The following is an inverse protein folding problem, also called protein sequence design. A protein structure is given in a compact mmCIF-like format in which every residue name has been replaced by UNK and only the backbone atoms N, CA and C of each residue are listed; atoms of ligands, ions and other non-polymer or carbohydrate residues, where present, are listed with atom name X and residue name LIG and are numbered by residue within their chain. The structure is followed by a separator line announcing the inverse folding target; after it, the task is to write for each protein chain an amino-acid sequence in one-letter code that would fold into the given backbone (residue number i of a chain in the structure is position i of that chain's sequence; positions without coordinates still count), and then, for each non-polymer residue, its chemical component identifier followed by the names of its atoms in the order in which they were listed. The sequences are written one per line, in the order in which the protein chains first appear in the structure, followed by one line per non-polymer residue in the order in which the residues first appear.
data_IF_038855735921
#
_entry.id   IF_038855735921
#
_cell.length_a   1.000
_cell.length_b   1.000
_cell.length_c   1.000
_cell.angle_alpha   90.00
_cell.angle_beta   90.00
_cell.angle_gamma   90.00
#
_symmetry.space_group_name_H-M   'P 1'
#
loop_
_entity.id
_entity.type
_entity.pdbx_description
1 polymer ?
#
# COMPACT_ATOMS: atom_id res chain seq x y z
N UNK A 1 21.13 19.42 5.71
CA UNK A 1 20.70 17.96 6.13
C UNK A 1 22.44 17.44 6.03
N UNK A 2 22.91 17.48 4.65
CA UNK A 2 24.09 16.89 4.45
C UNK A 2 25.49 17.12 5.50
N UNK A 3 25.23 18.66 6.00
CA UNK A 3 26.28 18.99 7.07
C UNK A 3 25.92 18.11 8.53
N UNK A 4 25.03 18.03 8.94
CA UNK A 4 24.32 17.71 9.79
C UNK A 4 25.31 15.92 9.85
N UNK A 5 24.98 15.49 9.11
CA UNK A 5 25.45 14.09 8.49
C UNK A 5 27.17 14.18 8.81
N UNK A 6 27.49 14.98 8.16
CA UNK A 6 28.69 14.74 8.48
C UNK A 6 29.98 15.50 9.66
N UNK A 7 28.99 16.26 10.48
CA UNK A 7 29.16 16.84 11.72
C UNK A 7 28.61 15.99 13.10
N UNK A 8 27.85 14.99 13.35
CA UNK A 8 27.53 14.07 13.87
C UNK A 8 27.95 13.11 14.00
N UNK A 9 29.05 13.12 15.03
CA UNK A 9 29.99 11.58 15.34
C UNK A 9 29.08 10.54 16.08
N UNK A 10 28.42 10.65 17.16
CA UNK A 10 27.00 10.61 17.67
C UNK A 10 25.80 10.37 17.28
N UNK A 11 24.77 9.29 17.42
CA UNK A 11 23.63 9.14 16.73
C UNK A 11 22.64 9.12 18.24
N UNK A 12 23.00 8.57 18.96
CA UNK A 12 23.04 8.01 20.07
C UNK A 12 23.66 8.73 21.25
N UNK A 13 23.32 9.30 22.16
CA UNK A 13 24.27 10.28 23.40
C UNK A 13 24.43 8.82 24.38
N UNK A 14 25.34 8.53 25.14
CA UNK A 14 25.27 8.00 26.04
C UNK A 14 27.06 7.40 26.23
N UNK A 15 27.25 5.63 26.92
CA UNK A 15 28.48 5.76 26.92
C UNK A 15 29.45 5.75 25.45
N UNK A 16 30.40 4.54 25.78
CA UNK A 16 31.60 4.88 24.35
C UNK A 16 31.39 3.68 23.59
N UNK A 17 29.68 2.98 23.58
CA UNK A 17 30.16 2.01 22.52
C UNK A 17 29.83 2.32 21.10
N UNK A 18 30.55 1.23 20.65
CA UNK A 18 30.62 1.83 18.88
C UNK A 18 31.11 2.91 18.41
N UNK A 19 32.13 3.13 19.33
CA UNK A 19 33.24 4.28 19.11
C UNK A 19 32.56 5.61 19.10
N UNK A 20 32.00 5.79 20.19
CA UNK A 20 30.57 7.35 20.66
C UNK A 20 29.83 6.95 19.55
N UNK A 21 29.66 6.27 19.11
CA UNK A 21 28.13 6.58 17.58
C UNK A 21 26.74 5.65 17.97
N UNK A 22 26.71 4.81 18.76
CA UNK A 22 25.56 4.56 19.09
C UNK A 22 25.85 3.96 20.84
N UNK A 23 25.47 4.48 21.86
CA UNK A 23 25.28 4.44 23.42
C UNK A 23 24.58 2.99 23.97
N UNK A 24 24.67 2.48 25.01
CA UNK A 24 23.76 1.32 25.39
C UNK A 24 23.80 0.03 25.04
N UNK A 25 24.34 -0.80 25.48
CA UNK A 25 24.77 -1.98 26.22
C UNK A 25 23.69 -2.71 24.20
N UNK A 26 24.11 -4.14 23.33
CA UNK A 26 23.54 -4.75 22.42
C UNK A 26 22.43 -5.12 23.14
N UNK A 27 21.59 -5.22 22.16
CA UNK A 27 20.07 -6.12 22.26
C UNK A 27 20.69 -6.62 21.83
N UNK A 28 20.78 -7.88 22.37
CA UNK A 28 21.26 -9.18 22.26
C UNK A 28 20.05 -10.24 21.62
N UNK A 29 18.73 -10.34 22.29
CA UNK A 29 17.76 -10.71 21.95
C UNK A 29 17.29 -10.37 20.49
N UNK A 30 17.27 -8.91 20.15
CA UNK A 30 16.48 -8.42 19.25
C UNK A 30 17.55 -8.61 17.75
N UNK A 31 19.45 -8.99 18.14
CA UNK A 31 20.12 -9.46 17.23
C UNK A 31 20.06 -10.93 16.95
N UNK A 32 19.37 -11.65 17.77
CA UNK A 32 19.49 -12.85 17.35
C UNK A 32 18.16 -13.19 16.81
N UNK A 33 17.14 -12.56 17.15
CA UNK A 33 15.64 -12.85 16.56
C UNK A 33 15.84 -12.13 14.95
N UNK A 34 16.33 -11.23 14.81
CA UNK A 34 16.52 -11.02 13.28
C UNK A 34 17.40 -11.47 12.47
N UNK A 35 18.66 -12.55 13.32
CA UNK A 35 18.88 -13.12 12.78
C UNK A 35 18.21 -14.62 12.18
N UNK A 36 17.48 -14.90 12.91
CA UNK A 36 16.76 -16.18 12.63
C UNK A 36 15.60 -15.92 11.85
N UNK A 37 14.67 -14.69 11.97
CA UNK A 37 13.84 -14.09 10.93
C UNK A 37 14.31 -13.98 9.67
N UNK A 38 15.82 -13.68 9.78
CA UNK A 38 16.33 -13.54 7.95
C UNK A 38 16.32 -14.71 7.62
N UNK A 39 17.21 -15.85 8.23
CA UNK A 39 17.64 -16.82 8.05
C UNK A 39 16.21 -17.39 6.99
N UNK A 40 14.87 -17.84 8.14
CA UNK A 40 13.78 -18.05 7.66
C UNK A 40 13.27 -17.26 6.18
N UNK A 41 13.39 -16.19 6.31
CA UNK A 41 12.80 -15.58 5.20
C UNK A 41 13.73 -15.84 4.02
N UNK A 42 14.72 -16.03 4.30
CA UNK A 42 15.52 -16.39 2.50
C UNK A 42 15.35 -17.76 2.57
N UNK A 43 15.37 -18.38 3.72
CA UNK A 43 14.92 -20.24 3.35
C UNK A 43 13.74 -20.51 2.44
N UNK A 44 12.72 -19.46 3.08
CA UNK A 44 10.88 -19.56 2.15
C UNK A 44 11.33 -18.44 1.02
N UNK A 45 11.91 -17.65 0.52
CA UNK A 45 11.90 -16.74 -0.44
C UNK A 45 10.94 -16.85 -1.68
N UNK A 46 11.45 -17.93 -2.12
CA UNK A 46 10.72 -18.30 -3.47
C UNK A 46 9.64 -19.12 -3.34
N UNK A 47 9.31 -19.62 -2.34
CA UNK A 47 7.80 -20.82 -1.98
C UNK A 47 7.14 -19.57 -1.93
N UNK A 48 7.47 -18.14 -0.39
CA UNK A 48 6.35 -17.37 -0.72
C UNK A 48 6.25 -16.38 -1.84
N UNK A 49 7.18 -15.90 -2.64
CA UNK A 49 6.83 -15.70 -3.65
C UNK A 49 5.89 -15.87 -4.26
N UNK A 50 6.08 -17.34 -4.94
CA UNK A 50 5.15 -17.76 -5.77
C UNK A 50 3.71 -17.87 -5.17
N UNK A 51 3.29 -18.02 -4.07
CA UNK A 51 2.32 -18.30 -3.50
C UNK A 51 1.35 -16.18 -3.37
N UNK A 52 2.48 -15.64 -3.10
CA UNK A 52 1.95 -14.09 -3.09
C UNK A 52 1.84 -14.00 -4.44
N UNK A 53 2.32 -14.33 -5.30
CA UNK A 53 2.21 -13.64 -7.07
C UNK A 53 0.60 -14.60 -7.25
N UNK A 54 0.22 -15.67 -7.11
CA UNK A 54 -0.77 -16.05 -7.61
C UNK A 54 -1.81 -15.28 -7.02
N UNK A 55 -1.97 -14.62 -5.60
CA UNK A 55 -3.20 -14.55 -4.64
C UNK A 55 -3.02 -12.96 -5.38
N UNK A 56 -2.22 -12.50 -5.72
CA UNK A 56 -1.94 -11.26 -5.88
C UNK A 56 -2.52 -11.03 -7.47
N UNK A 57 -2.07 -12.02 -8.22
CA UNK A 57 -2.45 -11.61 -9.81
C UNK A 57 -4.46 -12.13 -9.58
N UNK A 58 -4.49 -13.15 -8.80
CA UNK A 58 -6.41 -13.66 -8.94
C UNK A 58 -6.98 -11.84 -8.29
N UNK A 59 -6.12 -11.33 -7.04
CA UNK A 59 -6.86 -10.31 -6.51
C UNK A 59 -6.87 -8.86 -7.75
N UNK A 60 -5.70 -8.62 -8.20
CA UNK A 60 -5.75 -7.83 -9.55
C UNK A 60 -7.03 -7.65 -10.24
N UNK A 61 -7.02 -9.37 -10.93
CA UNK A 61 -7.86 -9.70 -11.63
C UNK A 61 -9.10 -9.24 -11.51
N UNK A 62 -9.58 -10.08 -10.08
CA UNK A 62 -10.46 -9.80 -9.90
C UNK A 62 -11.49 -8.09 -9.84
N UNK A 63 -10.76 -7.20 -9.27
CA UNK A 63 -10.41 -6.28 -8.76
C UNK A 63 -10.71 -4.86 -10.17
N UNK A 64 -10.01 -5.67 -11.58
CA UNK A 64 -10.63 -5.43 -12.75
C UNK A 64 -11.54 -5.41 -13.54
N UNK A 65 -11.86 -7.04 -12.77
CA UNK A 65 -13.27 -7.65 -13.69
C UNK A 65 -14.35 -6.60 -13.03
N UNK A 66 -14.40 -6.50 -11.81
CA UNK A 66 -15.66 -6.45 -11.08
C UNK A 66 -15.80 -4.98 -10.76
N UNK A 67 -14.73 -4.10 -10.60
CA UNK A 67 -14.85 -2.94 -10.05
C UNK A 67 -14.57 -1.99 -11.07
N UNK A 68 -15.52 -1.15 -12.23
CA UNK A 68 -15.27 -0.12 -13.05
C UNK A 68 -14.56 0.93 -12.55
N UNK A 69 -13.83 1.41 -13.58
CA UNK A 69 -12.82 2.90 -13.40
C UNK A 69 -12.08 2.64 -12.47
N UNK A 70 -10.98 2.01 -12.40
CA UNK A 70 -10.01 1.07 -11.39
C UNK A 70 -8.97 1.26 -12.48
N UNK A 71 -7.68 1.21 -11.89
CA UNK A 71 -6.27 1.26 -12.39
C UNK A 71 -5.53 0.70 -11.92
N UNK A 72 -4.79 -0.50 -11.98
CA UNK A 72 -3.65 -0.96 -11.31
C UNK A 72 -2.26 -0.32 -11.92
N UNK A 73 -1.69 0.16 -10.83
CA UNK A 73 -0.13 1.31 -10.78
C UNK A 73 0.85 0.28 -10.77
N UNK A 74 1.84 1.15 -11.84
CA UNK A 74 3.57 0.09 -11.56
C UNK A 74 3.06 -1.27 -12.96
N UNK A 75 4.08 -2.15 -12.81
CA UNK A 75 4.30 -2.70 -14.27
C UNK A 75 3.50 -3.81 -13.47
N UNK A 76 3.19 -4.69 -14.79
CA UNK A 76 2.23 -6.01 -14.26
C UNK A 76 3.27 -6.78 -13.65
N UNK A 77 3.71 -7.52 -13.95
CA UNK A 77 5.25 -8.59 -14.10
C UNK A 77 6.05 -7.90 -13.19
N UNK A 78 6.78 -7.16 -13.88
CA UNK A 78 7.95 -6.43 -13.05
C UNK A 78 7.84 -5.39 -11.70
N UNK A 79 6.99 -6.46 -10.66
CA UNK A 79 6.76 -5.81 -9.58
C UNK A 79 7.10 -6.75 -8.17
N UNK A 80 6.75 -6.06 -7.14
CA UNK A 80 6.90 -7.06 -6.17
C UNK A 80 5.81 -8.09 -5.68
N UNK A 81 6.00 -9.20 -5.53
CA UNK A 81 5.52 -10.23 -5.09
C UNK A 81 3.55 -10.38 -4.53
N UNK A 82 4.46 -9.42 -3.32
CA UNK A 82 2.89 -9.27 -2.57
C UNK A 82 2.07 -7.74 -2.55
N UNK A 83 2.72 -6.54 -3.72
CA UNK A 83 1.97 -5.95 -3.39
C UNK A 83 1.43 -5.23 -4.60
N UNK A 84 -0.27 -4.97 -4.49
CA UNK A 84 -1.41 -4.79 -5.07
C UNK A 84 -1.64 -3.25 -4.41
N UNK A 85 -1.21 -2.05 -5.63
CA UNK A 85 -1.49 -0.78 -5.91
C UNK A 85 -2.36 -0.11 -6.88
N UNK A 86 -3.53 0.30 -6.87
CA UNK A 86 -4.43 0.01 -7.59
C UNK A 86 -5.28 1.93 -7.14
N UNK A 87 -5.98 2.56 -8.07
CA UNK A 87 -6.57 4.08 -8.45
C UNK A 87 -7.77 3.34 -8.34
N UNK A 88 -8.84 3.69 -7.98
CA UNK A 88 -10.23 3.92 -7.78
C UNK A 88 -10.48 5.75 -8.17
N UNK A 89 -11.01 5.81 -9.42
CA UNK A 89 -11.89 7.03 -9.97
C UNK A 89 -12.88 7.49 -9.13
N UNK A 90 -12.85 8.77 -8.63
CA UNK A 90 -14.26 9.59 -8.00
C UNK A 90 -14.40 9.29 -6.53
N UNK A 91 -13.81 9.26 -5.81
CA UNK A 91 -12.90 8.33 -4.46
C UNK A 91 -12.17 8.96 -4.01
N UNK A 92 -11.97 9.08 -2.89
CA UNK A 92 -11.32 9.54 -1.96
C UNK A 92 -10.43 8.42 -1.02
N UNK A 93 -8.99 8.25 -1.30
CA UNK A 93 -8.48 7.03 -0.45
C UNK A 93 -8.53 6.52 1.01
N UNK A 94 -8.87 8.16 1.46
CA UNK A 94 -8.86 8.07 3.12
C UNK A 94 -10.44 7.38 3.37
N UNK A 95 -11.63 8.08 2.98
CA UNK A 95 -12.73 7.49 2.80
C UNK A 95 -13.02 5.80 2.97
N UNK A 96 -12.20 5.43 1.88
CA UNK A 96 -12.24 3.87 1.35
C UNK A 96 -11.01 3.38 2.37
N UNK A 97 -10.15 3.70 2.72
CA UNK A 97 -9.67 2.80 4.36
C UNK A 97 -10.76 2.93 5.45
N UNK A 98 -11.26 4.01 5.75
CA UNK A 98 -12.04 3.59 6.71
C UNK A 98 -12.62 2.83 6.99
N UNK A 99 -13.68 2.59 5.92
CA UNK A 99 -14.89 1.81 5.53
C UNK A 99 -14.27 0.34 5.34
N UNK A 100 -12.72 0.02 5.10
CA UNK A 100 -12.38 -1.18 5.07
C UNK A 100 -12.18 -1.45 6.72
N UNK A 101 -11.88 -0.39 7.71
CA UNK A 101 -11.39 -0.84 8.60
C UNK A 101 -12.55 -1.08 9.44
N UNK A 102 -13.63 -0.63 9.08
CA UNK A 102 -14.95 -0.96 9.90
C UNK A 102 -15.29 -2.70 9.32
N UNK A 103 -14.51 -3.09 7.88
CA UNK A 103 -14.32 -4.65 8.00
C UNK A 103 -13.78 -5.40 8.44
N UNK A 104 -12.62 -5.14 9.22
CA UNK A 104 -11.46 -5.63 9.45
C UNK A 104 -10.58 -6.25 8.54
N UNK A 105 -10.54 -5.09 7.73
CA UNK A 105 -9.47 -4.88 6.61
C UNK A 105 -8.46 -3.81 6.32
N UNK A 106 -7.10 -4.23 6.69
CA UNK A 106 -6.07 -3.52 6.84
C UNK A 106 -5.68 -3.03 5.61
N UNK A 107 -5.44 -1.76 5.29
CA UNK A 107 -4.91 -1.30 3.83
C UNK A 107 -4.23 0.24 4.60
N UNK A 108 -3.47 0.28 3.12
CA UNK A 108 -3.21 1.92 3.20
C UNK A 108 -3.04 2.73 1.79
N UNK A 109 -3.25 4.10 1.84
CA UNK A 109 -3.60 5.12 0.85
C UNK A 109 -1.82 5.03 0.76
N UNK A 110 -2.10 5.68 -0.44
CA UNK A 110 -0.27 6.06 -1.20
C UNK A 110 0.33 6.94 0.03
N UNK A 111 -0.39 7.38 0.72
CA UNK A 111 0.90 8.58 1.57
C UNK A 111 0.49 8.41 3.12
N UNK A 112 0.77 6.97 3.69
CA UNK A 112 0.65 6.72 5.14
C UNK A 112 0.69 7.66 6.09
N UNK A 113 2.49 8.18 5.58
CA UNK A 113 3.35 8.81 6.61
C UNK A 113 3.00 10.52 6.69
N UNK A 114 1.88 11.08 6.06
CA UNK A 114 1.75 12.44 5.59
C UNK A 114 0.18 12.66 5.80
N UNK A 115 -0.49 12.00 6.64
CA UNK A 115 -1.87 11.63 7.15
C UNK A 115 -2.04 12.91 7.87
N UNK A 116 -1.67 14.61 7.67
CA UNK A 116 -1.99 15.79 7.48
C UNK A 116 -1.99 16.10 5.94
N UNK A 117 -1.22 15.82 5.43
CA UNK A 117 -1.72 16.57 3.75
C UNK A 117 -2.52 15.86 3.28
N UNK A 118 -3.42 16.49 2.34
CA UNK A 118 -4.48 16.31 1.25
C UNK A 118 -3.71 16.03 0.14
N UNK A 119 -2.60 16.00 0.03
CA UNK A 119 -1.52 15.76 -1.06
C UNK A 119 -1.19 14.19 -1.43
N UNK A 120 -1.87 13.85 -2.66
CA UNK A 120 -1.68 12.53 -2.93
C UNK A 120 -0.02 11.84 -3.40
N UNK A 121 0.28 10.57 -2.83
CA UNK A 121 1.72 10.21 -3.30
C UNK A 121 2.59 10.77 -4.08
N UNK A 122 3.50 11.50 -3.95
CA UNK A 122 4.55 11.70 -4.63
C UNK A 122 5.29 10.74 -5.75
N UNK A 123 5.06 9.23 -5.12
CA UNK A 123 5.53 8.41 -6.12
C UNK A 123 4.70 7.72 -7.43
N UNK A 124 2.86 8.11 -7.00
CA UNK A 124 1.61 8.34 -7.96
C UNK A 124 2.50 9.12 -8.90
N UNK A 125 2.42 10.55 -8.75
CA UNK A 125 2.43 11.58 -9.13
C UNK A 125 3.66 11.63 -9.98
N UNK A 126 4.79 10.69 -10.02
CA UNK A 126 6.49 10.58 -10.35
C UNK A 126 6.00 9.62 -11.66
N UNK A 127 5.27 9.01 -11.50
CA UNK A 127 4.69 7.90 -12.43
C UNK A 127 3.52 8.26 -13.63
N UNK A 128 3.72 10.00 -13.08
CA UNK A 128 2.62 10.12 -14.18
C UNK A 128 1.28 10.37 -14.08
N UNK A 129 0.73 9.50 -12.71
CA UNK A 129 -0.84 10.28 -12.28
C UNK A 129 -1.22 11.03 -11.96
N UNK A 130 -2.46 11.95 -13.05
CA UNK A 130 -2.73 13.29 -12.33
C UNK A 130 -3.23 12.60 -11.00
N UNK A 131 -3.40 13.99 -9.89
CA UNK A 131 -3.50 14.09 -9.00
C UNK A 131 -5.13 13.85 -8.67
N UNK A 132 -5.74 13.87 -9.46
CA UNK A 132 -7.24 13.20 -8.82
C UNK A 132 -7.45 12.02 -9.32
N UNK A 133 -6.72 10.97 -9.82
CA UNK A 133 -6.54 9.57 -9.97
C UNK A 133 -6.12 9.19 -8.48
N UNK A 134 -4.44 9.63 -8.21
CA UNK A 134 -3.42 9.24 -7.11
C UNK A 134 -4.47 9.94 -5.75
N UNK A 135 -5.27 10.46 -5.89
CA UNK A 135 -5.85 10.68 -4.60
C UNK A 135 -6.91 9.18 -4.26
N UNK A 136 -7.52 8.77 -5.30
CA UNK A 136 -7.91 7.46 -4.90
C UNK A 136 -7.51 6.34 -4.86
N UNK A 137 -6.32 6.42 -4.42
CA UNK A 137 -5.15 5.64 -4.11
C UNK A 137 -5.23 3.85 -3.01
N UNK A 138 -5.52 2.94 -3.67
CA UNK A 138 -5.09 1.56 -2.70
C UNK A 138 -4.30 0.96 -2.51
N UNK A 139 -3.23 0.57 -1.43
CA UNK A 139 -2.76 -0.25 -1.33
C UNK A 139 -2.79 -1.40 -0.62
N UNK A 140 -2.23 -2.64 -1.04
CA UNK A 140 -2.98 -3.77 -0.16
C UNK A 140 -1.02 -4.54 -0.33
N UNK A 141 -1.11 -5.23 0.77
CA UNK A 141 0.22 -5.85 1.26
C UNK A 141 0.02 -7.33 1.31
N UNK A 142 0.13 -8.35 0.86
CA UNK A 142 -0.27 -9.86 1.27
C UNK A 142 1.15 -10.39 1.42
N UNK A 143 0.90 -11.16 2.98
CA UNK A 143 1.84 -12.22 3.47
C UNK A 143 1.78 -13.19 2.60
N UNK A 144 2.41 -14.08 3.08
CA UNK A 144 2.82 -15.99 2.80
C UNK A 144 1.39 -16.37 3.63
N UNK A 145 0.46 -16.09 4.41
CA UNK A 145 -0.35 -16.51 5.17
C UNK A 145 -1.80 -16.11 4.37
N UNK A 146 -2.09 -15.14 3.20
CA UNK A 146 -2.78 -14.55 2.63
C UNK A 146 -3.40 -15.37 1.66
N UNK A 147 -4.60 -15.75 1.94
CA UNK A 147 -4.88 -16.93 0.74
C UNK A 147 -6.27 -16.17 -0.27
N UNK A 148 -6.55 -16.97 -0.99
CA UNK A 148 -7.62 -16.70 -1.83
C UNK A 148 -9.26 -16.09 -1.50
N UNK A 149 -9.44 -17.04 -0.19
CA UNK A 149 -10.52 -16.46 0.40
C UNK A 149 -10.67 -15.24 0.92
N UNK A 150 -9.50 -14.23 1.62
CA UNK A 150 -9.03 -13.57 2.01
C UNK A 150 -9.37 -12.28 0.85
N UNK A 151 -8.54 -12.68 -0.30
CA UNK A 151 -8.79 -12.27 -1.77
C UNK A 151 -9.86 -11.61 -1.91
N UNK A 152 -10.64 -12.84 -1.98
CA UNK A 152 -12.56 -12.51 -2.35
C UNK A 152 -13.00 -11.99 -1.31
N UNK A 153 -13.36 -11.70 -0.37
CA UNK A 153 -13.33 -11.21 1.05
C UNK A 153 -13.06 -9.41 0.47
N UNK A 154 -11.73 -9.62 0.51
CA UNK A 154 -11.37 -7.83 0.02
C UNK A 154 -12.29 -7.43 -1.06
N UNK A 155 -12.35 -8.40 -1.98
CA UNK A 155 -12.77 -7.36 -3.54
C UNK A 155 -14.44 -7.39 -2.94
N UNK A 156 -15.02 -8.54 -2.23
CA UNK A 156 -16.37 -7.97 -2.07
C UNK A 156 -16.78 -6.88 -1.50
N UNK A 157 -15.77 -6.76 -0.60
CA UNK A 157 -16.27 -5.79 0.54
C UNK A 157 -15.85 -4.33 -0.04
N UNK A 158 -14.35 -4.26 -0.62
CA UNK A 158 -14.66 -3.31 -1.40
C UNK A 158 -15.39 -2.65 -3.02
N UNK A 159 -15.73 -3.87 -3.23
CA UNK A 159 -16.96 -3.20 -4.25
C UNK A 159 -18.41 -2.66 -4.05
N UNK A 160 -18.81 -3.03 -3.14
CA UNK A 160 -19.74 -2.14 -1.86
C UNK A 160 -19.71 -1.24 -1.60
N UNK A 161 -18.28 -1.10 -1.06
CA UNK A 161 -17.81 0.37 -0.55
C UNK A 161 -17.40 1.21 -1.46
N UNK A 162 -16.91 0.67 -2.68
CA UNK A 162 -16.66 1.79 -3.99
C UNK A 162 -18.13 2.25 -4.65
N UNK A 163 -18.72 1.45 -4.66
CA UNK A 163 -20.19 1.56 -4.91
C UNK A 163 -20.70 2.76 -4.11
N UNK A 164 -20.80 2.69 -3.07
CA UNK A 164 -21.53 3.47 -1.88
C UNK A 164 -20.36 4.88 -2.33
N UNK A 165 -19.60 4.92 -2.35
CA UNK A 165 -18.71 6.23 -1.78
C UNK A 165 -19.08 6.82 -3.70
N UNK A 166 -19.16 6.22 -4.79
CA UNK A 166 -19.24 6.62 -5.70
C UNK A 166 -20.91 7.37 -5.70
N UNK A 167 -22.39 6.99 -5.46
CA UNK A 167 -23.35 7.34 -4.78
C UNK A 167 -23.47 8.56 -4.56
N UNK A 168 -22.30 8.84 -3.51
CA UNK A 168 -21.86 10.30 -3.23
C UNK A 168 -21.04 11.15 -3.20
N UNK A 169 -20.72 10.94 -4.41
CA UNK A 169 -19.62 11.65 -5.37
C UNK A 169 -20.05 12.81 -6.21
N UNK A 170 -19.94 14.04 -6.14
CA UNK A 170 -20.50 14.94 -7.68
C UNK A 170 -19.82 14.51 -8.75
N UNK A 171 -18.84 14.59 -8.49
CA UNK A 171 -17.69 13.79 -10.06
C UNK A 171 -18.31 13.15 -10.43
N UNK A 172 -19.02 11.81 -10.02
CA UNK A 172 -19.12 10.76 -10.29
C UNK A 172 -20.66 11.19 -11.10
N UNK A 173 -21.10 11.64 -11.15
CA UNK A 173 -22.44 12.19 -11.25
C UNK A 173 -22.59 13.06 -12.48
N UNK A 174 -21.63 14.18 -12.40
CA UNK A 174 -21.33 14.58 -13.54
C UNK A 174 -20.74 13.66 -14.38
N UNK A 175 -19.54 12.90 -14.71
CA UNK A 175 -19.24 11.65 -15.20
C UNK A 175 -20.65 11.01 -16.33
N UNK A 176 -21.24 10.39 -15.27
CA UNK A 176 -22.28 9.99 -15.60
C UNK A 176 -23.08 10.54 -16.93
N UNK A 177 -23.69 11.61 -16.40
CA UNK A 177 -24.57 12.64 -17.42
C UNK A 177 -23.77 12.79 -18.35
N UNK A 178 -22.47 13.40 -18.42
CA UNK A 178 -21.46 13.58 -19.74
C UNK A 178 -21.44 12.14 -20.62
N UNK A 179 -21.46 10.84 -20.12
CA UNK A 179 -21.43 9.87 -21.08
C UNK A 179 -22.90 9.25 -21.52
N UNK A 180 -23.84 9.13 -20.43
CA UNK A 180 -25.37 9.48 -21.32
C UNK A 180 -25.76 10.82 -22.91
N UNK A 181 -25.23 11.75 -21.80
CA UNK A 181 -25.40 12.94 -23.37
C UNK A 181 -24.71 12.41 -24.76
N UNK A 182 -23.51 12.25 -24.60
CA UNK A 182 -22.36 11.64 -25.55
C UNK A 182 -22.61 10.40 -26.74
N UNK A 183 -23.97 9.48 -26.26
CA UNK A 183 -24.15 8.52 -26.89
C UNK A 183 -25.61 8.95 -27.73
#
# INVERSE_FOLDING_TARGET
RRQRQMCIRDRIHGGAQERSRRAGTHNVPGIVGMGAATALAVQNMEENAKKQIEVRDYLISRIEKEIPYVKVNGHREKRLPNNVNVCFRFIEGESLLIMLDQKGICASSGSACTSGSLDPSHVLLAIGLPHEIAHGSLRLTLSEETTKEDADYVVDNLKMIVERLRSMSPLYDDFVKKESEGK
#
